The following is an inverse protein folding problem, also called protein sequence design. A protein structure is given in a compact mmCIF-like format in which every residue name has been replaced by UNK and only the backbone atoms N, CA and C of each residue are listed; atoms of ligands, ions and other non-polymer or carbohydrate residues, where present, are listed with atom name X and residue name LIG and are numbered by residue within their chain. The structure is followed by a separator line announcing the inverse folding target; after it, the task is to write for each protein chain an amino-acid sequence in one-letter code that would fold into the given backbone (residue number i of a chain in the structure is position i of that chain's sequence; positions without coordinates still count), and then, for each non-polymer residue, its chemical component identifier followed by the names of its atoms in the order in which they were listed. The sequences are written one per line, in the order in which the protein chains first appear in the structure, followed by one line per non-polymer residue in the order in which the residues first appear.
data_IF_220297196127
#
_entry.id   IF_220297196127
#
_cell.length_a   1.000
_cell.length_b   1.000
_cell.length_c   1.000
_cell.angle_alpha   90.00
_cell.angle_beta   90.00
_cell.angle_gamma   90.00
#
_symmetry.space_group_name_H-M   'P 1'
#
loop_
_entity.id
_entity.type
_entity.pdbx_description
1 polymer ?
#
# COMPACT_ATOMS: atom_id res chain seq x y z
N UNK A 1 25.24 16.22 35.59
CA UNK A 1 25.69 16.39 33.98
C UNK A 1 25.68 14.82 34.02
N UNK A 2 24.84 14.87 32.54
CA UNK A 2 24.70 13.03 32.03
C UNK A 2 25.79 13.39 30.67
N UNK A 3 26.40 12.21 30.32
CA UNK A 3 27.28 12.12 28.62
C UNK A 3 26.40 11.94 27.75
N UNK A 4 26.24 12.71 27.01
CA UNK A 4 26.19 12.75 25.19
C UNK A 4 25.63 11.39 24.45
N UNK A 5 24.36 11.00 23.88
CA UNK A 5 24.30 10.05 23.53
C UNK A 5 25.38 10.87 21.99
N UNK A 6 25.90 9.79 21.44
CA UNK A 6 26.77 10.12 20.15
C UNK A 6 25.44 9.65 19.02
N UNK A 7 24.96 10.25 18.13
CA UNK A 7 24.33 10.21 16.58
C UNK A 7 25.28 9.41 16.05
N UNK A 8 25.23 8.41 15.68
CA UNK A 8 26.33 8.06 14.67
C UNK A 8 25.84 8.54 13.13
N UNK A 9 26.59 9.36 12.75
CA UNK A 9 26.32 10.37 11.38
C UNK A 9 26.22 9.48 10.22
N UNK A 10 25.16 9.83 9.41
CA UNK A 10 25.38 9.32 7.89
C UNK A 10 26.14 9.32 7.48
N UNK A 11 26.69 8.09 6.44
CA UNK A 11 27.72 7.86 5.67
C UNK A 11 26.80 8.32 4.79
N UNK A 12 27.66 9.49 4.05
CA UNK A 12 26.93 9.66 2.22
C UNK A 12 27.25 8.70 1.40
N UNK A 13 26.71 8.01 0.74
CA UNK A 13 26.33 7.45 -0.39
C UNK A 13 26.53 7.97 -1.44
N UNK A 14 26.95 7.80 -2.80
CA UNK A 14 27.21 8.47 -4.16
C UNK A 14 27.30 7.36 -5.02
N UNK A 15 26.19 6.66 -5.35
CA UNK A 15 25.86 5.56 -6.45
C UNK A 15 25.92 6.36 -7.98
N UNK A 16 26.28 6.14 -8.63
CA UNK A 16 26.87 6.95 -10.08
C UNK A 16 26.12 5.91 -11.14
N UNK A 17 24.52 6.26 -11.47
CA UNK A 17 24.10 5.23 -12.73
C UNK A 17 24.83 5.19 -13.91
N UNK A 18 25.22 3.88 -14.13
CA UNK A 18 25.64 3.61 -16.10
C UNK A 18 23.87 3.74 -16.74
N UNK A 19 23.66 4.40 -17.81
CA UNK A 19 22.80 4.39 -18.82
C UNK A 19 22.94 2.49 -19.58
N UNK A 20 21.69 2.16 -19.75
CA UNK A 20 21.57 0.98 -20.44
C UNK A 20 20.93 1.52 -21.32
N UNK A 21 21.40 1.45 -22.95
CA UNK A 21 20.75 2.30 -23.82
C UNK A 21 19.74 1.15 -24.22
N UNK A 22 18.39 1.72 -24.61
CA UNK A 22 16.71 1.40 -24.67
C UNK A 22 17.00 1.02 -25.88
N UNK A 23 15.94 -0.08 -25.86
CA UNK A 23 15.63 -0.81 -27.59
C UNK A 23 15.51 -2.55 -27.12
N UNK A 24 14.17 -3.09 -27.24
CA UNK A 24 13.81 -4.63 -27.02
C UNK A 24 13.14 -4.74 -25.64
N UNK A 25 12.33 -5.07 -25.63
CA UNK A 25 11.29 -5.80 -24.60
C UNK A 25 11.66 -6.58 -23.32
N UNK A 26 11.83 -5.59 -22.22
CA UNK A 26 12.88 -5.87 -21.22
C UNK A 26 13.09 -6.82 -20.58
N UNK A 27 13.65 -8.12 -20.94
CA UNK A 27 13.72 -9.42 -20.31
C UNK A 27 13.82 -8.81 -18.48
N UNK A 28 12.50 -9.10 -18.00
CA UNK A 28 12.92 -9.20 -16.38
C UNK A 28 14.11 -10.21 -16.52
N UNK A 29 15.36 -9.71 -15.81
CA UNK A 29 16.51 -10.56 -15.16
C UNK A 29 16.23 -11.19 -13.89
N UNK A 30 16.72 -12.65 -13.67
CA UNK A 30 16.27 -12.89 -12.46
C UNK A 30 17.34 -12.13 -11.03
N UNK A 31 16.66 -11.85 -10.43
CA UNK A 31 17.35 -11.10 -9.11
C UNK A 31 17.40 -11.82 -7.93
N UNK A 32 18.79 -11.86 -7.27
CA UNK A 32 19.28 -12.18 -5.98
C UNK A 32 19.73 -11.30 -4.77
N UNK A 33 19.80 -11.44 -3.71
CA UNK A 33 19.90 -10.59 -2.95
C UNK A 33 20.85 -11.17 -1.92
N UNK A 34 21.81 -10.83 -1.30
CA UNK A 34 22.83 -11.19 -0.76
C UNK A 34 23.78 -10.42 0.14
N UNK A 35 24.29 -11.35 1.70
CA UNK A 35 25.61 -10.64 2.57
C UNK A 35 26.62 -10.89 1.87
N UNK A 36 27.69 -10.38 1.65
CA UNK A 36 28.71 -10.36 1.47
C UNK A 36 29.71 -11.24 2.80
N UNK A 37 30.79 -12.69 1.81
CA UNK A 37 31.60 -12.82 2.72
C UNK A 37 30.93 -14.52 2.40
N UNK A 38 29.71 -14.36 1.89
CA UNK A 38 29.47 -15.99 1.44
C UNK A 38 29.17 -16.74 -0.12
N UNK A 39 28.75 -17.05 0.19
CA UNK A 39 28.06 -18.12 -1.27
C UNK A 39 27.11 -17.90 -1.64
N UNK A 40 26.13 -17.79 -2.58
CA UNK A 40 24.97 -18.14 -3.20
C UNK A 40 24.82 -18.61 -4.88
N UNK A 41 23.40 -19.01 -4.58
CA UNK A 41 23.08 -20.17 -6.58
C UNK A 41 22.19 -19.04 -6.73
N UNK A 42 22.95 -18.96 -8.08
CA UNK A 42 22.38 -17.82 -8.97
C UNK A 42 21.76 -18.59 -9.96
N UNK A 43 20.30 -18.42 -10.22
CA UNK A 43 19.76 -19.13 -11.49
C UNK A 43 20.27 -18.44 -12.57
N UNK A 44 20.86 -19.11 -13.62
CA UNK A 44 21.32 -18.56 -15.03
C UNK A 44 20.57 -19.08 -15.99
N UNK A 45 19.81 -19.58 -16.36
CA UNK A 45 19.29 -20.48 -17.08
C UNK A 45 17.83 -20.56 -17.15
N UNK A 46 17.06 -19.76 -17.74
CA UNK A 46 15.34 -20.27 -17.84
C UNK A 46 15.07 -21.00 -18.90
N UNK A 47 13.89 -22.27 -19.10
CA UNK A 47 13.93 -23.15 -19.61
C UNK A 47 13.99 -23.14 -21.33
N UNK A 48 14.12 -21.64 -22.22
CA UNK A 48 14.33 -21.80 -23.79
C UNK A 48 15.70 -20.96 -23.92
N UNK A 49 17.00 -21.07 -23.17
CA UNK A 49 18.44 -20.59 -23.74
C UNK A 49 19.15 -21.74 -23.11
N UNK A 50 20.23 -22.16 -23.94
CA UNK A 50 21.77 -22.93 -23.48
C UNK A 50 22.38 -21.68 -22.56
N UNK A 51 22.22 -22.69 -21.15
CA UNK A 51 23.29 -22.06 -20.05
C UNK A 51 24.42 -21.50 -20.14
N UNK A 52 25.00 -20.83 -19.86
CA UNK A 52 26.47 -20.01 -19.99
C UNK A 52 27.56 -21.44 -19.36
N UNK A 53 28.60 -21.99 -19.57
CA UNK A 53 29.61 -23.13 -19.36
C UNK A 53 29.95 -22.24 -18.07
N UNK A 54 30.22 -21.20 -18.18
CA UNK A 54 30.57 -20.71 -16.95
C UNK A 54 30.10 -18.75 -16.87
N UNK A 55 30.42 -18.36 -15.54
CA UNK A 55 29.89 -16.71 -15.15
C UNK A 55 30.38 -16.48 -14.23
N UNK A 56 30.41 -14.71 -14.21
CA UNK A 56 31.19 -14.35 -13.06
C UNK A 56 30.36 -13.13 -12.61
N UNK A 57 30.91 -12.49 -11.46
CA UNK A 57 30.03 -11.15 -11.37
C UNK A 57 31.09 -9.99 -11.90
N UNK A 58 30.51 -9.10 -12.48
CA UNK A 58 30.62 -7.69 -13.04
C UNK A 58 30.04 -6.75 -12.79
N UNK A 59 31.08 -5.71 -11.90
CA UNK A 59 30.30 -4.07 -11.72
C UNK A 59 31.70 -2.88 -11.61
N UNK A 60 31.26 -2.02 -12.14
CA UNK A 60 31.69 -1.06 -12.50
C UNK A 60 32.62 -1.08 -13.61
N UNK A 61 32.48 -2.28 -14.80
CA UNK A 61 33.78 -2.46 -15.69
C UNK A 61 34.35 -3.25 -15.86
N UNK A 62 34.44 -3.72 -14.61
CA UNK A 62 35.31 -4.94 -13.81
C UNK A 62 34.70 -6.06 -13.72
N UNK A 63 34.77 -7.29 -13.63
CA UNK A 63 35.29 -8.67 -13.14
C UNK A 63 35.86 -8.72 -11.47
N UNK A 64 35.04 -9.32 -10.54
CA UNK A 64 34.86 -9.01 -9.56
C UNK A 64 35.05 -10.63 -8.79
N UNK A 65 34.74 -11.48 -9.46
CA UNK A 65 34.73 -12.90 -9.34
C UNK A 65 35.33 -14.06 -10.11
N UNK A 66 36.06 -14.82 -10.00
CA UNK A 66 36.93 -15.82 -10.35
C UNK A 66 35.53 -16.53 -11.75
N UNK A 67 35.86 -17.07 -12.32
CA UNK A 67 34.72 -17.94 -13.40
C UNK A 67 34.14 -19.13 -12.53
N UNK A 68 32.63 -19.43 -12.33
CA UNK A 68 32.48 -19.56 -11.39
C UNK A 68 31.58 -21.36 -13.33
N UNK A 69 31.62 -22.39 -12.76
CA UNK A 69 30.67 -23.14 -13.46
C UNK A 69 29.17 -23.28 -13.11
N UNK A 70 28.49 -23.47 -14.07
CA UNK A 70 27.09 -23.31 -14.11
C UNK A 70 26.65 -25.31 -14.44
N UNK A 71 25.84 -25.75 -13.52
CA UNK A 71 25.62 -26.81 -13.32
C UNK A 71 24.03 -27.16 -13.32
N UNK A 72 23.27 -27.80 -14.41
CA UNK A 72 21.69 -27.34 -14.01
C UNK A 72 21.28 -26.08 -13.92
N UNK A 73 21.72 -24.81 -14.27
CA UNK A 73 21.05 -24.15 -14.72
C UNK A 73 21.87 -23.04 -13.76
N UNK A 74 22.29 -23.39 -12.32
CA UNK A 74 22.67 -22.94 -11.43
C UNK A 74 24.05 -22.55 -11.02
N UNK A 75 24.28 -21.16 -11.25
CA UNK A 75 25.57 -21.04 -11.09
C UNK A 75 26.31 -21.04 -9.13
N UNK A 76 27.13 -21.33 -8.54
CA UNK A 76 27.26 -20.82 -7.33
C UNK A 76 28.46 -20.63 -6.97
N UNK A 77 28.63 -18.92 -6.71
CA UNK A 77 29.15 -17.78 -6.89
C UNK A 77 29.49 -17.18 -5.94
N UNK A 78 31.13 -16.90 -4.95
CA UNK A 78 31.10 -15.81 -3.85
C UNK A 78 30.96 -14.77 -4.12
N UNK A 79 30.00 -14.16 -2.84
CA UNK A 79 30.00 -12.51 -3.01
C UNK A 79 30.94 -11.57 -2.75
N UNK A 80 30.96 -10.73 -3.08
CA UNK A 80 32.36 -9.71 -2.88
C UNK A 80 32.55 -9.15 -1.45
N UNK A 81 33.55 -9.39 -1.05
CA UNK A 81 33.00 -7.84 -0.11
C UNK A 81 33.10 -6.15 -0.06
N UNK A 82 31.83 -5.98 0.07
CA UNK A 82 31.76 -4.31 -0.27
C UNK A 82 31.05 -3.73 1.10
N UNK A 83 31.34 -1.92 0.73
CA UNK A 83 31.10 -1.54 1.78
C UNK A 83 29.77 -0.57 1.60
N UNK A 84 29.15 -0.89 0.80
CA UNK A 84 27.82 -0.17 0.78
C UNK A 84 27.31 -1.23 -0.15
N UNK A 85 26.30 -1.51 -0.48
CA UNK A 85 24.82 -2.18 -1.19
C UNK A 85 25.07 -1.77 -2.90
N UNK A 86 25.80 -2.96 -3.39
CA UNK A 86 26.19 -2.96 -4.71
C UNK A 86 25.45 -3.79 -5.22
N UNK A 87 25.32 -3.74 -7.04
CA UNK A 87 24.64 -4.38 -7.95
C UNK A 87 25.74 -5.09 -8.89
N UNK A 88 25.82 -5.92 -9.08
CA UNK A 88 26.01 -7.06 -9.89
C UNK A 88 25.89 -7.83 -10.79
N UNK A 89 26.33 -7.52 -12.04
CA UNK A 89 25.79 -8.18 -13.19
C UNK A 89 26.42 -9.69 -13.80
N UNK A 90 25.45 -10.44 -13.55
CA UNK A 90 26.23 -12.37 -13.92
C UNK A 90 26.25 -11.98 -15.16
N UNK A 91 27.42 -12.14 -15.62
CA UNK A 91 27.78 -12.18 -17.48
C UNK A 91 28.70 -14.03 -17.76
N UNK A 92 28.49 -13.81 -19.00
CA UNK A 92 29.28 -15.06 -19.22
C UNK A 92 30.70 -14.80 -18.92
N UNK A 93 31.78 -15.56 -18.42
CA UNK A 93 32.98 -15.22 -18.14
C UNK A 93 33.77 -15.13 -19.29
N UNK A 94 33.64 -15.74 -20.90
CA UNK A 94 34.23 -15.21 -21.85
C UNK A 94 33.84 -13.72 -22.70
N UNK A 95 34.61 -13.45 -23.67
CA UNK A 95 34.58 -12.28 -24.09
C UNK A 95 32.77 -11.46 -24.86
N UNK A 96 31.95 -12.40 -24.64
CA UNK A 96 30.50 -11.65 -25.22
C UNK A 96 30.07 -11.02 -23.93
N UNK A 97 30.46 -11.62 -22.75
CA UNK A 97 29.86 -11.07 -21.19
C UNK A 97 28.06 -10.79 -21.87
N UNK A 98 27.64 -11.94 -22.18
CA UNK A 98 25.96 -11.73 -22.24
C UNK A 98 25.65 -12.07 -20.85
N UNK A 99 24.38 -11.23 -20.39
CA UNK A 99 23.99 -11.29 -19.15
C UNK A 99 22.41 -11.99 -18.89
N UNK A 100 22.56 -12.44 -17.82
CA UNK A 100 22.11 -13.68 -17.65
C UNK A 100 21.09 -13.54 -15.90
N UNK A 101 21.69 -12.87 -15.41
CA UNK A 101 21.32 -12.43 -13.78
C UNK A 101 21.41 -11.11 -13.14
N UNK A 102 21.17 -10.82 -12.58
CA UNK A 102 21.49 -9.50 -11.10
C UNK A 102 21.86 -10.28 -9.91
N UNK A 103 22.44 -9.74 -9.35
CA UNK A 103 22.72 -9.98 -7.54
C UNK A 103 23.53 -8.78 -7.05
N UNK A 104 22.63 -8.60 -6.35
CA UNK A 104 22.63 -7.57 -5.17
C UNK A 104 22.88 -7.79 -3.49
N UNK A 105 24.33 -7.08 -3.47
CA UNK A 105 25.47 -7.92 -2.17
C UNK A 105 24.64 -6.54 -1.18
N UNK A 106 25.02 -6.87 0.00
CA UNK A 106 24.99 -5.79 1.40
C UNK A 106 26.16 -5.80 1.95
N UNK A 107 26.57 -5.06 2.91
CA UNK A 107 27.81 -5.13 3.37
C UNK A 107 27.64 -5.98 4.61
N UNK A 108 28.41 -6.50 5.26
CA UNK A 108 28.38 -7.44 6.93
C UNK A 108 27.44 -6.58 7.65
N UNK A 109 27.38 -5.18 7.83
CA UNK A 109 26.75 -5.09 9.11
C UNK A 109 25.22 -5.34 9.20
N UNK A 110 24.39 -5.69 9.77
CA UNK A 110 23.11 -5.71 9.96
C UNK A 110 22.74 -4.25 10.04
N UNK A 111 21.08 -4.34 9.45
CA UNK A 111 20.31 -3.76 9.50
C UNK A 111 19.93 -3.40 11.20
N UNK A 112 19.92 -2.28 11.50
CA UNK A 112 18.96 -1.83 12.94
C UNK A 112 17.50 -2.14 12.45
N UNK A 113 17.12 -3.21 14.05
CA UNK A 113 15.77 -3.71 13.48
C UNK A 113 14.99 -3.98 15.24
N UNK A 114 13.86 -3.07 15.09
CA UNK A 114 13.25 -3.10 16.87
C UNK A 114 12.75 -4.72 16.91
N UNK A 115 13.29 -5.52 17.99
CA UNK A 115 12.83 -7.01 18.37
C UNK A 115 12.46 -6.43 19.18
N UNK A 116 11.24 -5.75 19.53
CA UNK A 116 10.30 -5.88 19.98
C UNK A 116 9.07 -5.85 18.95
N UNK A 117 9.33 -5.81 17.57
CA UNK A 117 8.50 -6.10 16.88
C UNK A 117 8.99 -7.78 15.73
N UNK A 118 8.06 -8.35 15.72
CA UNK A 118 8.34 -9.63 15.17
C UNK A 118 8.00 -9.77 14.00
N UNK A 119 8.38 -10.37 12.51
CA UNK A 119 8.21 -10.44 11.57
C UNK A 119 8.17 -11.99 11.31
N UNK A 120 7.31 -12.28 10.33
CA UNK A 120 6.49 -13.48 9.99
C UNK A 120 6.17 -13.19 8.71
N UNK A 121 6.45 -14.84 7.64
CA UNK A 121 6.50 -14.78 6.92
C UNK A 121 5.63 -15.94 5.75
N UNK A 122 4.65 -15.59 4.99
CA UNK A 122 3.70 -16.74 4.14
C UNK A 122 3.76 -17.04 2.84
N UNK A 123 4.83 -17.08 2.01
CA UNK A 123 3.97 -17.49 0.87
C UNK A 123 4.73 -16.54 -0.12
N UNK A 124 5.99 -15.69 0.88
CA UNK A 124 6.35 -14.30 0.30
C UNK A 124 7.15 -14.54 -1.03
N UNK A 125 7.41 -13.68 -2.31
CA UNK A 125 8.43 -13.74 -2.99
C UNK A 125 9.45 -14.11 -2.61
N UNK A 126 10.78 -15.27 -3.28
CA UNK A 126 12.07 -14.94 -3.22
C UNK A 126 12.90 -14.42 -2.87
N UNK A 127 12.38 -12.93 -3.70
CA UNK A 127 13.39 -11.82 -3.70
C UNK A 127 13.16 -11.32 -2.35
N UNK A 128 12.24 -11.70 -1.21
CA UNK A 128 11.85 -11.01 -0.37
C UNK A 128 12.87 -11.53 1.01
N UNK A 129 12.91 -12.72 0.72
CA UNK A 129 13.54 -13.81 1.52
C UNK A 129 14.72 -13.65 1.84
N UNK A 130 15.36 -13.28 0.44
CA UNK A 130 17.01 -13.15 -0.46
C UNK A 130 17.20 -11.56 0.22
N UNK A 131 16.26 -10.35 0.13
CA UNK A 131 16.50 -9.21 0.59
C UNK A 131 16.61 -9.44 2.64
N UNK A 132 15.60 -9.61 3.19
CA UNK A 132 15.70 -9.73 4.11
C UNK A 132 16.90 -10.47 4.97
N UNK A 133 17.01 -11.88 4.47
CA UNK A 133 18.47 -12.66 4.84
C UNK A 133 19.83 -11.77 4.63
N UNK A 134 19.89 -11.01 3.12
CA UNK A 134 20.77 -10.34 3.45
C UNK A 134 21.10 -8.71 4.09
N UNK A 135 19.73 -7.94 4.66
CA UNK A 135 20.22 -7.00 5.32
C UNK A 135 20.00 -7.59 7.17
N UNK A 136 19.79 -8.62 7.47
CA UNK A 136 19.71 -8.96 8.54
C UNK A 136 18.53 -8.98 8.83
N UNK A 137 17.21 -8.94 9.02
CA UNK A 137 15.84 -9.05 9.78
C UNK A 137 15.96 -10.52 10.04
N UNK A 138 15.09 -10.36 11.58
CA UNK A 138 15.02 -11.54 12.34
C UNK A 138 13.36 -11.41 11.85
N UNK A 139 12.94 -12.83 10.48
CA UNK A 139 11.99 -13.08 9.92
C UNK A 139 11.85 -14.72 10.63
N UNK A 140 10.61 -15.37 10.52
CA UNK A 140 10.60 -16.46 10.69
C UNK A 140 9.17 -16.85 9.84
N UNK A 141 9.30 -18.30 9.15
CA UNK A 141 7.63 -18.74 8.87
C UNK A 141 7.04 -18.90 9.80
N UNK A 142 5.37 -18.17 9.25
CA UNK A 142 4.49 -17.94 9.63
C UNK A 142 3.78 -19.68 9.79
N UNK A 143 4.12 -20.61 10.81
CA UNK A 143 3.33 -22.45 10.74
C UNK A 143 1.75 -21.93 11.02
N UNK A 144 1.14 -21.81 9.89
CA UNK A 144 -0.25 -21.07 9.75
C UNK A 144 -1.10 -21.81 10.99
N UNK A 145 -0.84 -22.94 11.19
CA UNK A 145 -1.56 -24.27 12.36
C UNK A 145 -1.01 -23.84 13.80
N UNK A 146 0.35 -23.69 13.97
CA UNK A 146 1.24 -23.46 15.29
C UNK A 146 1.65 -22.73 15.62
N UNK A 147 1.11 -21.22 14.84
CA UNK A 147 1.98 -19.83 15.47
C UNK A 147 1.20 -19.69 16.90
N UNK A 148 1.73 -19.48 17.78
CA UNK A 148 1.18 -19.02 19.40
C UNK A 148 0.59 -17.58 19.43
N UNK A 149 -0.29 -17.91 19.74
CA UNK A 149 -1.22 -16.25 20.07
C UNK A 149 -0.44 -15.53 20.56
N UNK A 150 0.54 -14.11 20.71
CA UNK A 150 1.11 -13.21 21.47
C UNK A 150 0.15 -12.64 22.04
N UNK A 151 0.71 -12.38 22.96
CA UNK A 151 -0.43 -11.72 24.29
C UNK A 151 -0.31 -10.46 24.57
N UNK A 152 0.45 -9.75 23.83
CA UNK A 152 1.30 -8.55 23.37
C UNK A 152 2.58 -8.59 22.82
N UNK A 153 2.44 -7.81 21.34
CA UNK A 153 3.47 -7.34 20.73
C UNK A 153 3.14 -7.31 18.97
N UNK A 154 4.10 -6.17 18.57
CA UNK A 154 3.51 -6.03 17.22
C UNK A 154 4.05 -6.44 15.89
N UNK A 155 3.37 -7.83 15.97
CA UNK A 155 3.60 -8.79 15.17
C UNK A 155 2.93 -8.17 13.63
N UNK A 156 3.78 -8.43 12.29
CA UNK A 156 3.50 -8.27 11.53
C UNK A 156 3.89 -10.08 10.56
N UNK A 157 2.56 -10.10 9.72
CA UNK A 157 2.33 -10.67 8.86
C UNK A 157 2.72 -11.06 7.09
N UNK A 158 4.10 -11.37 7.02
CA UNK A 158 3.74 -10.51 5.10
C UNK A 158 3.68 -12.17 4.48
N UNK A 159 2.56 -11.15 3.75
CA UNK A 159 1.54 -11.87 3.21
C UNK A 159 2.14 -12.40 0.99
N UNK A 160 2.41 -13.49 0.45
CA UNK A 160 2.75 -13.65 -0.55
C UNK A 160 1.71 -14.77 -1.77
N UNK A 161 1.42 -14.55 -2.48
CA UNK A 161 0.97 -15.05 -3.68
C UNK A 161 0.18 -15.56 -3.32
N UNK A 162 -0.91 -17.00 -3.50
CA UNK A 162 -1.46 -17.66 -3.03
C UNK A 162 -1.86 -17.86 -1.72
N UNK A 163 -1.02 -17.16 -0.76
CA UNK A 163 -1.15 -17.33 0.67
C UNK A 163 -1.85 -16.04 1.21
N UNK A 164 -1.98 -15.30 0.58
CA UNK A 164 -2.54 -13.78 0.68
C UNK A 164 -4.38 -14.13 0.18
N UNK A 165 -4.75 -15.28 0.15
CA UNK A 165 -5.92 -15.87 -0.29
C UNK A 165 -6.46 -15.31 -2.06
N UNK A 166 -8.18 -15.42 -2.01
CA UNK A 166 -8.43 -14.79 -3.30
C UNK A 166 -9.08 -13.80 -3.46
N UNK A 167 -8.95 -13.34 -1.86
CA UNK A 167 -9.53 -11.54 -1.61
C UNK A 167 -9.10 -11.09 -0.61
N UNK A 168 -8.83 -9.71 -0.78
CA UNK A 168 -8.40 -8.75 0.82
C UNK A 168 -9.29 -9.37 2.03
N UNK A 169 -10.45 -10.00 1.21
CA UNK A 169 -11.15 -10.60 2.72
C UNK A 169 -10.89 -11.59 3.52
N UNK A 170 -10.16 -12.63 2.60
CA UNK A 170 -9.47 -13.82 2.73
C UNK A 170 -7.73 -13.46 3.75
N UNK A 171 -7.28 -12.64 3.18
CA UNK A 171 -5.71 -12.00 3.55
C UNK A 171 -5.75 -11.51 5.04
N UNK A 172 -7.28 -10.79 5.25
CA UNK A 172 -7.73 -10.18 6.47
C UNK A 172 -8.11 -11.23 7.48
N UNK A 173 -9.00 -12.29 7.16
CA UNK A 173 -9.71 -13.28 8.20
C UNK A 173 -8.68 -14.09 8.24
N UNK A 174 -7.08 -14.58 7.68
CA UNK A 174 -6.35 -15.24 7.99
C UNK A 174 -5.24 -14.23 8.70
N UNK A 175 -4.99 -12.65 8.92
CA UNK A 175 -4.81 -11.91 9.77
C UNK A 175 -5.26 -11.80 11.46
N UNK A 176 -6.60 -11.86 11.23
CA UNK A 176 -7.48 -12.05 12.49
C UNK A 176 -7.50 -12.66 13.10
N UNK A 177 -7.42 -14.36 12.65
CA UNK A 177 -6.84 -15.98 13.10
C UNK A 177 -5.87 -15.68 13.63
N UNK A 178 -4.90 -15.34 12.84
CA UNK A 178 -3.73 -15.25 13.95
C UNK A 178 -3.43 -14.36 14.67
N UNK A 179 -3.87 -13.33 15.28
CA UNK A 179 -3.96 -11.95 15.59
C UNK A 179 -2.65 -10.95 15.44
N UNK A 180 -2.19 -11.10 13.66
CA UNK A 180 -1.25 -10.31 13.39
C UNK A 180 -2.00 -9.29 12.74
N UNK A 181 -1.10 -7.62 12.52
CA UNK A 181 -1.04 -6.89 11.39
C UNK A 181 -0.92 -7.91 9.61
N UNK A 182 -1.00 -7.49 8.91
CA UNK A 182 -0.46 -7.90 7.34
C UNK A 182 0.06 -6.92 6.49
N UNK A 183 0.92 -7.56 6.15
CA UNK A 183 1.23 -6.48 4.85
C UNK A 183 1.77 -7.69 3.61
N UNK A 184 0.40 -7.24 2.50
CA UNK A 184 0.97 -8.07 1.17
C UNK A 184 1.50 -7.70 0.42
N UNK A 185 2.25 -7.99 0.05
CA UNK A 185 4.07 -7.65 -1.02
C UNK A 185 3.25 -8.26 -2.02
N UNK A 186 2.36 -9.62 -2.81
CA UNK A 186 2.47 -10.11 -3.42
C UNK A 186 1.46 -11.37 -3.22
N UNK A 187 0.46 -11.48 -4.20
CA UNK A 187 -0.81 -11.76 -4.70
C UNK A 187 -1.31 -12.45 -5.45
N UNK A 188 -1.88 -13.16 -5.96
CA UNK A 188 -2.25 -13.88 -7.23
C UNK A 188 -3.65 -13.18 -7.67
N UNK A 189 -4.34 -12.08 -6.78
CA UNK A 189 -4.82 -11.05 -7.71
C UNK A 189 -4.76 -9.72 -7.70
N UNK A 190 -2.97 -9.69 -7.76
CA UNK A 190 -2.90 -8.15 -8.39
C UNK A 190 -2.76 -8.81 -9.68
N UNK A 191 -3.42 -7.36 -10.11
CA UNK A 191 -3.10 -7.00 -11.91
C UNK A 191 -1.94 -6.53 -11.82
N UNK A 192 -0.80 -6.92 -13.09
CA UNK A 192 0.42 -6.19 -13.46
C UNK A 192 -0.08 -4.71 -14.47
N UNK A 193 0.38 -3.59 -13.64
CA UNK A 193 -0.03 -2.48 -14.62
C UNK A 193 1.30 -2.01 -15.13
N UNK A 194 2.07 -2.06 -16.60
CA UNK A 194 3.09 -0.93 -16.88
C UNK A 194 2.78 0.44 -17.11
N UNK A 195 3.06 1.67 -16.23
CA UNK A 195 2.76 3.14 -16.22
C UNK A 195 4.28 3.31 -17.20
N UNK A 196 4.18 4.61 -17.86
CA UNK A 196 5.29 5.49 -18.27
C UNK A 196 6.45 4.95 -17.26
N UNK A 197 5.71 6.02 -15.95
CA UNK A 197 6.55 6.04 -14.87
C UNK A 197 5.90 6.24 -13.68
N UNK A 198 5.40 5.10 -12.29
CA UNK A 198 5.45 5.10 -10.98
C UNK A 198 6.50 5.98 -10.27
N UNK A 199 6.03 7.05 -9.57
CA UNK A 199 6.83 7.69 -8.74
C UNK A 199 6.30 7.50 -7.05
N UNK A 200 6.90 6.92 -6.32
CA UNK A 200 6.11 6.98 -4.67
C UNK A 200 7.67 7.82 -4.03
N UNK A 201 6.09 8.73 -3.28
CA UNK A 201 6.50 9.42 -2.05
C UNK A 201 5.63 9.21 -1.01
N UNK A 202 5.91 10.13 0.47
CA UNK A 202 5.44 9.77 1.02
C UNK A 202 3.96 10.40 1.44
N UNK A 203 3.52 11.47 0.12
CA UNK A 203 2.14 11.16 -0.25
C UNK A 203 1.24 10.37 -0.69
N UNK A 204 2.07 9.10 -1.17
CA UNK A 204 1.42 7.89 -1.95
C UNK A 204 1.44 7.07 -0.65
N UNK A 205 1.30 7.08 0.79
CA UNK A 205 0.91 6.54 1.66
C UNK A 205 -0.17 6.34 1.87
N UNK A 206 -1.41 5.58 1.74
CA UNK A 206 -2.16 5.59 2.17
C UNK A 206 -3.11 5.30 3.40
N UNK A 207 -4.28 5.52 4.04
CA UNK A 207 -5.13 4.86 5.20
C UNK A 207 -4.36 5.59 6.35
N UNK A 208 -4.01 4.39 7.39
CA UNK A 208 -3.45 4.75 8.81
C UNK A 208 -1.71 5.11 8.55
N UNK A 209 -1.44 5.12 7.10
CA UNK A 209 -0.13 5.16 7.37
C UNK A 209 0.44 6.20 7.10
N UNK A 210 0.02 7.41 8.28
CA UNK A 210 -0.06 8.84 8.06
C UNK A 210 1.19 9.13 8.81
N UNK A 211 1.56 8.37 9.30
CA UNK A 211 3.13 9.23 10.17
C UNK A 211 4.34 9.18 9.00
N UNK A 212 4.05 8.21 8.08
CA UNK A 212 4.92 7.85 6.78
C UNK A 212 4.63 8.96 5.96
N UNK A 213 3.21 9.21 5.96
CA UNK A 213 2.88 10.50 5.12
C UNK A 213 3.28 11.64 5.15
N UNK A 214 3.67 11.84 6.50
CA UNK A 214 4.54 13.31 7.24
C UNK A 214 5.73 13.46 7.00
N UNK A 215 6.19 12.09 6.44
CA UNK A 215 7.60 12.46 6.70
C UNK A 215 8.25 12.81 5.43
N UNK A 216 9.30 13.47 5.10
CA UNK A 216 9.75 14.24 4.22
C UNK A 216 11.12 13.11 4.00
N UNK A 217 10.74 12.45 2.33
CA UNK A 217 11.17 11.61 1.97
C UNK A 217 12.14 12.48 1.31
N UNK A 218 13.92 11.50 0.65
CA UNK A 218 14.27 12.12 0.14
C UNK A 218 13.97 12.63 -1.84
N UNK A 219 14.79 11.95 -2.26
CA UNK A 219 14.20 11.62 -3.82
C UNK A 219 13.29 11.01 -4.20
N UNK A 220 12.39 11.02 -4.78
CA UNK A 220 11.11 10.22 -5.13
C UNK A 220 11.58 8.86 -5.88
N UNK A 221 11.30 7.43 -5.25
CA UNK A 221 11.49 6.40 -5.93
C UNK A 221 10.57 6.35 -7.02
N UNK A 222 11.00 5.75 -8.18
CA UNK A 222 11.09 5.45 -9.55
C UNK A 222 10.57 3.60 -9.42
N UNK A 223 9.27 3.43 -10.38
CA UNK A 223 9.03 2.21 -10.61
C UNK A 223 8.51 2.16 -12.08
N UNK A 224 8.98 1.16 -12.86
CA UNK A 224 8.54 0.80 -14.31
C UNK A 224 6.89 0.16 -13.93
N UNK A 225 6.71 -0.74 -13.19
CA UNK A 225 5.63 -1.78 -13.19
C UNK A 225 4.91 -0.99 -11.69
N UNK A 226 3.67 -0.91 -11.38
CA UNK A 226 2.65 -1.18 -10.41
C UNK A 226 2.07 -2.69 -10.70
N UNK A 227 1.23 -2.63 -9.00
CA UNK A 227 0.42 -3.50 -8.97
C UNK A 227 -0.95 -2.88 -8.73
N UNK A 228 -2.18 -3.89 -9.38
CA UNK A 228 -3.02 -3.25 -8.68
C UNK A 228 -3.93 -4.39 -8.24
N UNK A 229 -4.89 -4.31 -7.01
CA UNK A 229 -5.17 -5.39 -6.63
C UNK A 229 -6.94 -5.61 -6.87
N UNK A 230 -7.99 -6.30 -6.85
CA UNK A 230 -8.82 -6.43 -7.51
C UNK A 230 -10.04 -5.24 -6.86
N UNK A 231 -10.89 -5.55 -7.67
CA UNK A 231 -12.31 -3.77 -7.62
C UNK A 231 -13.01 -3.92 -5.93
N UNK A 232 -13.09 -5.40 -5.35
CA UNK A 232 -13.44 -6.02 -4.41
C UNK A 232 -13.79 -5.02 -3.21
N UNK A 233 -12.36 -4.49 -2.94
CA UNK A 233 -12.09 -3.27 -1.89
C UNK A 233 -12.22 -1.72 -2.79
N UNK A 234 -13.77 -1.40 -2.23
CA UNK A 234 -13.92 0.09 -2.58
C UNK A 234 -13.52 1.11 -2.81
N UNK A 235 -13.11 1.30 -1.07
CA UNK A 235 -12.15 2.21 -0.44
C UNK A 235 -10.59 2.82 -0.96
N UNK A 236 -10.49 2.25 -2.10
CA UNK A 236 -9.28 2.22 -3.05
C UNK A 236 -8.63 3.77 -3.98
N UNK A 237 -8.05 4.64 -3.13
CA UNK A 237 -7.81 5.59 -3.62
C UNK A 237 -7.39 5.19 -5.30
N UNK A 238 -6.75 4.01 -5.67
CA UNK A 238 -6.14 3.59 -6.77
C UNK A 238 -6.57 3.35 -7.71
N UNK A 239 -8.07 2.68 -7.38
CA UNK A 239 -9.03 2.51 -8.30
C UNK A 239 -9.71 4.11 -8.81
N UNK A 240 -9.55 4.74 -8.50
CA UNK A 240 -10.13 5.99 -8.58
C UNK A 240 -9.36 7.38 -9.37
N UNK A 241 -7.89 7.89 -9.60
CA UNK A 241 -7.85 8.70 -10.10
C UNK A 241 -6.42 8.37 -11.36
N UNK A 242 -6.10 7.14 -11.77
CA UNK A 242 -4.96 6.76 -12.42
C UNK A 242 -3.47 6.68 -12.03
N UNK A 243 -2.65 7.28 -12.23
CA UNK A 243 -1.20 7.07 -11.89
C UNK A 243 -0.76 7.70 -10.54
N UNK A 244 -1.04 8.75 -9.90
CA UNK A 244 -0.83 9.73 -8.80
C UNK A 244 -1.94 9.27 -7.33
N UNK A 245 -1.75 7.99 -7.49
CA UNK A 245 -2.54 7.13 -5.90
C UNK A 245 -1.18 6.85 -5.36
N UNK A 246 -2.32 6.29 -3.95
CA UNK A 246 -1.44 5.81 -2.68
C UNK A 246 -1.02 4.04 -3.38
N UNK A 247 0.48 3.76 -3.82
CA UNK A 247 1.28 2.80 -4.16
C UNK A 247 1.80 2.27 -3.39
N UNK A 248 0.87 2.29 -1.44
CA UNK A 248 1.09 1.29 -0.82
C UNK A 248 0.02 2.04 0.51
N UNK A 249 -1.12 0.70 0.97
CA UNK A 249 -1.97 1.38 1.45
C UNK A 249 -3.10 0.45 2.53
N UNK A 250 -3.27 1.00 3.26
CA UNK A 250 -3.64 0.59 4.61
C UNK A 250 -5.16 0.30 4.12
N UNK A 251 -6.15 -1.12 3.67
CA UNK A 251 -7.34 -1.28 3.67
C UNK A 251 -8.01 -1.31 5.11
N UNK A 252 -9.16 -0.24 4.98
CA UNK A 252 -9.88 -0.47 6.34
C UNK A 252 -11.33 -1.63 5.78
N UNK A 253 -11.69 -2.65 6.83
CA UNK A 253 -12.22 -3.69 6.90
C UNK A 253 -12.86 -3.49 7.69
N UNK A 254 -14.22 -3.81 7.84
CA UNK A 254 -15.23 -3.51 8.83
C UNK A 254 -15.52 -4.23 10.10
N UNK A 255 -14.80 -5.44 9.97
CA UNK A 255 -15.40 -6.69 11.14
C UNK A 255 -13.87 -6.71 11.51
N UNK A 256 -12.73 -6.09 10.87
CA UNK A 256 -11.33 -6.64 11.63
C UNK A 256 -10.40 -5.84 12.37
N UNK A 257 -10.12 -5.51 13.59
CA UNK A 257 -9.58 -4.76 14.51
C UNK A 257 -7.58 -5.11 14.04
N UNK A 258 -7.33 -5.95 13.01
CA UNK A 258 -5.65 -5.93 12.48
C UNK A 258 -6.28 -5.05 11.36
N UNK A 259 -4.42 -4.58 11.30
CA UNK A 259 -4.04 -3.63 10.30
C UNK A 259 -3.63 -4.37 8.87
N UNK A 260 -4.65 -4.40 7.76
CA UNK A 260 -4.00 -4.96 6.27
C UNK A 260 -3.58 -3.79 5.52
N UNK A 261 -2.19 -3.80 5.31
CA UNK A 261 -1.34 -3.05 4.37
C UNK A 261 -1.42 -4.16 3.13
N UNK A 262 -1.62 -3.24 1.76
CA UNK A 262 -1.30 -3.41 0.71
C UNK A 262 0.19 -3.05 -0.10
N UNK A 263 0.99 -3.38 -0.62
CA UNK A 263 1.84 -2.92 -0.97
C UNK A 263 2.14 -3.07 -2.70
N UNK A 264 1.61 -1.90 -3.63
CA UNK A 264 1.30 -1.97 -4.66
C UNK A 264 2.70 -1.81 -5.80
N UNK A 265 3.65 -1.62 -5.14
CA UNK A 265 5.04 -1.65 -5.95
C UNK A 265 5.83 -2.59 -5.61
N UNK A 266 6.88 -3.19 -7.17
CA UNK A 266 7.86 -4.15 -7.10
C UNK A 266 9.22 -3.68 -6.82
N UNK A 267 9.23 -3.72 -5.06
CA UNK A 267 10.44 -2.87 -4.27
C UNK A 267 11.75 -3.46 -4.77
N UNK A 268 11.57 -5.15 -5.26
CA UNK A 268 12.79 -5.58 -6.16
C UNK A 268 13.39 -4.52 -7.03
N UNK A 269 12.81 -3.95 -7.77
CA UNK A 269 13.37 -2.89 -8.71
C UNK A 269 14.41 -1.63 -8.21
N UNK A 270 14.39 -1.62 -6.68
CA UNK A 270 14.85 -0.40 -6.16
C UNK A 270 15.85 -0.64 -5.04
N UNK A 271 15.32 -1.55 -4.47
CA UNK A 271 16.01 -2.17 -3.25
C UNK A 271 17.47 -2.20 -3.18
N UNK A 272 18.49 -1.74 -2.31
CA UNK A 272 20.30 -1.73 -2.84
C UNK A 272 20.40 -0.68 -3.74
N UNK A 273 19.79 0.01 -4.72
CA UNK A 273 19.96 0.72 -5.78
C UNK A 273 19.42 1.93 -5.44
N UNK A 274 18.56 2.58 -3.90
CA UNK A 274 18.64 3.80 -3.87
C UNK A 274 18.90 3.49 -2.13
N UNK A 275 19.75 4.01 -1.57
CA UNK A 275 19.14 4.00 -0.23
C UNK A 275 18.47 4.05 0.73
N UNK A 276 17.43 5.50 -0.10
CA UNK A 276 16.26 6.04 0.39
C UNK A 276 15.35 4.19 0.52
N UNK A 277 14.87 3.77 -0.71
CA UNK A 277 14.44 2.76 -0.95
C UNK A 277 14.27 1.53 0.59
N UNK A 278 15.55 1.06 0.94
CA UNK A 278 15.88 0.38 1.83
C UNK A 278 15.07 0.71 3.13
N UNK A 279 15.57 2.48 3.74
CA UNK A 279 14.91 2.78 4.78
C UNK A 279 13.82 3.35 4.44
N UNK A 280 12.68 3.10 3.44
CA UNK A 280 11.08 3.66 3.47
C UNK A 280 10.79 2.29 3.27
N UNK A 281 11.09 1.18 3.12
CA UNK A 281 10.51 -0.10 2.84
C UNK A 281 10.78 -0.82 4.40
N UNK A 282 11.93 -0.46 5.50
CA UNK A 282 12.32 -0.36 6.61
C UNK A 282 10.66 -0.13 7.66
N UNK A 283 11.05 1.40 7.40
CA UNK A 283 9.61 1.88 7.82
C UNK A 283 8.32 1.91 7.73
N UNK A 284 7.91 1.12 6.25
CA UNK A 284 6.44 0.54 6.01
C UNK A 284 6.17 -0.57 7.35
N UNK A 285 7.41 -1.32 7.22
CA UNK A 285 7.41 -2.99 7.99
C UNK A 285 7.20 -2.39 9.46
N UNK A 286 7.99 -1.47 9.57
CA UNK A 286 7.89 -1.02 11.27
C UNK A 286 6.36 -0.11 11.21
N UNK A 287 5.85 1.04 10.39
CA UNK A 287 4.40 0.79 10.62
C UNK A 287 3.49 -0.01 10.30
N UNK A 288 3.63 -1.21 9.55
CA UNK A 288 2.37 -1.73 9.44
C UNK A 288 2.36 -2.89 10.51
N UNK A 289 3.73 -3.09 11.37
CA UNK A 289 3.55 -3.31 12.25
C UNK A 289 3.04 -3.10 13.34
N UNK A 290 3.17 -1.64 13.71
CA UNK A 290 2.17 -0.97 14.95
C UNK A 290 1.35 -1.62 14.71
N UNK A 291 1.30 -1.36 16.87
CA UNK A 291 -0.54 -1.51 17.25
C UNK A 291 -1.84 -0.77 16.80
N UNK A 292 -2.11 -1.09 16.39
CA UNK A 292 -3.77 0.09 15.66
C UNK A 292 -4.14 0.38 16.99
N UNK A 293 -3.86 1.84 17.24
CA UNK A 293 -4.11 2.56 18.29
C UNK A 293 -5.50 2.95 18.53
N UNK A 294 -6.34 2.01 18.64
CA UNK A 294 -8.13 2.08 18.98
C UNK A 294 -8.81 1.86 17.71
N UNK A 295 -10.05 1.16 17.37
CA UNK A 295 -11.16 0.83 16.81
C UNK A 295 -11.58 2.67 16.27
N UNK A 296 -10.87 3.97 17.00
CA UNK A 296 -11.26 5.09 16.78
C UNK A 296 -11.16 5.88 15.43
N UNK A 297 -10.76 5.22 14.38
CA UNK A 297 -10.20 5.82 12.88
C UNK A 297 -11.58 5.67 12.19
N UNK A 298 -12.64 4.37 12.55
CA UNK A 298 -13.53 3.94 11.97
C UNK A 298 -14.40 4.59 12.16
N UNK A 299 -15.38 5.13 10.56
CA UNK A 299 -16.52 5.69 10.73
C UNK A 299 -17.62 5.29 10.04
N UNK A 300 -18.88 5.25 10.78
CA UNK A 300 -20.34 4.41 10.16
C UNK A 300 -20.78 5.56 9.51
N UNK A 301 -21.28 5.61 8.15
CA UNK A 301 -22.26 6.27 7.98
C UNK A 301 -23.65 6.48 8.06
N UNK A 302 -23.97 8.09 8.56
CA UNK A 302 -25.28 7.86 9.48
C UNK A 302 -25.50 8.79 8.09
N UNK A 303 -26.37 7.93 7.33
CA UNK A 303 -27.32 8.87 6.19
C UNK A 303 -29.02 9.36 6.64
N UNK A 304 -28.62 10.75 6.94
CA UNK A 304 -29.43 11.58 7.48
C UNK A 304 -30.62 11.82 6.85
N UNK A 305 -30.51 12.05 5.34
CA UNK A 305 -30.87 12.24 4.31
C UNK A 305 -31.04 11.44 2.73
N UNK A 306 -31.62 10.67 1.88
CA UNK A 306 -32.74 10.37 2.17
C UNK A 306 -32.94 9.24 3.00
N UNK A 307 -34.00 8.47 3.70
CA UNK A 307 -33.90 7.57 4.69
C UNK A 307 -33.02 6.08 4.00
N UNK A 308 -32.70 5.41 4.81
CA UNK A 308 -31.42 4.59 4.65
C UNK A 308 -32.21 3.58 3.61
N UNK A 309 -33.67 3.51 3.98
CA UNK A 309 -34.05 2.13 3.19
C UNK A 309 -34.37 2.54 1.84
N UNK A 310 -34.35 4.10 1.45
CA UNK A 310 -34.85 4.75 -0.07
C UNK A 310 -33.67 4.29 -0.70
N UNK A 311 -31.87 4.63 -0.03
CA UNK A 311 -30.50 4.60 -0.50
C UNK A 311 -30.54 3.08 -1.24
N UNK A 312 -31.13 1.81 -0.10
CA UNK A 312 -31.38 0.33 -0.02
C UNK A 312 -31.93 0.36 -1.52
N UNK A 313 -33.26 0.63 -1.43
CA UNK A 313 -33.86 0.55 -2.82
C UNK A 313 -33.43 1.23 -4.42
N UNK A 314 -32.79 2.44 -3.81
CA UNK A 314 -32.20 3.04 -5.22
C UNK A 314 -30.63 2.68 -4.93
N UNK A 315 -30.32 1.57 -5.25
CA UNK A 315 -28.75 1.47 -5.20
C UNK A 315 -27.99 2.10 -6.11
N UNK A 316 -28.59 1.23 -7.37
CA UNK A 316 -28.63 1.44 -8.61
C UNK A 316 -28.05 3.30 -8.71
N UNK A 317 -28.79 3.95 -8.49
CA UNK A 317 -28.87 5.47 -8.47
C UNK A 317 -27.92 6.01 -7.85
N UNK A 318 -27.73 5.40 -6.45
CA UNK A 318 -26.73 6.01 -5.14
C UNK A 318 -26.01 4.82 -5.05
N UNK A 319 -24.43 4.33 -6.38
CA UNK A 319 -24.10 2.95 -5.73
C UNK A 319 -23.06 3.71 -4.66
N UNK A 320 -22.45 4.62 -4.39
CA UNK A 320 -21.38 4.40 -3.55
C UNK A 320 -21.80 4.75 -1.92
N UNK A 321 -23.28 5.16 -2.05
CA UNK A 321 -23.92 5.22 -0.54
C UNK A 321 -24.05 3.98 -0.37
N UNK A 322 -24.98 3.28 -1.41
CA UNK A 322 -25.96 1.55 -0.61
C UNK A 322 -24.26 1.29 -0.24
N UNK A 323 -23.10 0.94 -1.06
CA UNK A 323 -21.45 0.08 -0.87
C UNK A 323 -21.35 0.47 0.07
N UNK A 324 -21.47 1.96 0.73
CA UNK A 324 -21.07 2.37 2.51
C UNK A 324 -21.82 1.98 3.41
N UNK A 325 -22.97 1.60 3.44
CA UNK A 325 -24.38 1.29 4.25
C UNK A 325 -23.97 -0.32 4.28
N UNK A 326 -23.79 -1.38 3.20
CA UNK A 326 -23.75 -2.17 3.09
C UNK A 326 -22.34 -2.87 3.86
N UNK A 327 -21.24 -2.07 3.76
CA UNK A 327 -20.13 -2.78 4.47
C UNK A 327 -20.04 -2.76 5.65
N UNK A 328 -21.46 -2.14 6.48
CA UNK A 328 -21.98 -2.24 8.53
C UNK A 328 -22.72 -3.27 8.08
N UNK A 329 -23.67 -3.82 7.76
CA UNK A 329 -24.75 -4.48 7.44
C UNK A 329 -24.20 -6.53 8.19
N UNK A 330 -24.89 -6.31 9.52
CA UNK A 330 -24.74 -7.54 9.87
C UNK A 330 -23.66 -7.19 10.62
N UNK A 331 -22.57 -6.42 11.23
CA UNK A 331 -21.66 -6.18 11.81
C UNK A 331 -22.46 -5.77 13.14
N UNK A 332 -22.10 -6.84 14.52
CA UNK A 332 -22.33 -7.13 15.72
C UNK A 332 -21.32 -5.90 16.03
N UNK A 333 -21.52 -4.94 16.98
CA UNK A 333 -20.71 -3.80 17.77
C UNK A 333 -20.16 -4.70 18.82
N UNK A 334 -19.24 -4.70 19.02
CA UNK A 334 -18.41 -4.60 20.42
C UNK A 334 -18.22 -3.17 21.25
N UNK A 335 -18.24 -2.51 20.07
CA UNK A 335 -18.06 -1.01 20.56
C UNK A 335 -18.67 -0.10 19.52
N UNK A 336 -19.48 1.07 19.80
CA UNK A 336 -20.06 1.92 19.01
C UNK A 336 -18.88 3.06 18.35
N UNK A 337 -18.81 2.71 17.01
CA UNK A 337 -18.66 3.61 16.17
C UNK A 337 -18.19 5.03 15.65
N UNK A 338 -17.36 5.56 15.64
CA UNK A 338 -17.61 7.19 15.20
C UNK A 338 -18.49 6.93 13.96
N UNK A 339 -19.27 8.01 13.88
CA UNK A 339 -19.88 8.72 12.71
C UNK A 339 -19.76 9.17 11.75
N UNK A 340 -20.21 9.40 10.73
CA UNK A 340 -20.23 10.78 9.40
C UNK A 340 -21.24 10.97 9.24
N UNK A 341 -21.97 11.81 9.12
CA UNK A 341 -23.64 12.41 8.95
C UNK A 341 -23.60 12.57 7.22
N UNK A 342 -24.56 11.88 6.30
CA UNK A 342 -24.48 12.45 5.14
C UNK A 342 -25.70 12.96 5.05
N UNK A 343 -26.01 13.65 4.10
CA UNK A 343 -27.20 14.44 3.44
C UNK A 343 -26.80 14.03 2.07
N UNK A 344 -27.63 13.33 1.27
CA UNK A 344 -28.03 13.18 -0.21
C UNK A 344 -29.11 14.08 -0.17
N UNK A 345 -28.87 15.40 -1.21
CA UNK A 345 -29.92 16.48 -1.41
C UNK A 345 -30.40 15.86 -3.09
N UNK A 346 -29.97 15.17 -3.60
CA UNK A 346 -30.20 14.62 -4.87
C UNK A 346 -31.44 13.49 -5.37
N UNK A 347 -31.79 13.78 -6.35
CA UNK A 347 -33.18 13.03 -6.54
C UNK A 347 -34.47 14.20 -6.55
N UNK A 348 -35.56 13.36 -7.24
CA UNK A 348 -36.81 14.23 -6.80
C UNK A 348 -37.50 14.21 -5.70
N UNK A 349 -36.96 14.12 -4.88
CA UNK A 349 -37.38 13.88 -3.22
C UNK A 349 -36.73 15.01 -2.03
N UNK A 350 -37.49 16.07 -2.26
CA UNK A 350 -36.37 17.15 -1.27
C UNK A 350 -37.10 16.50 0.01
N UNK A 351 -35.70 17.07 0.95
CA UNK A 351 -36.11 17.08 2.57
C UNK A 351 -37.10 17.91 2.58
N UNK A 352 -37.93 17.54 4.57
CA UNK A 352 -38.07 18.92 4.92
C UNK A 352 -38.27 19.67 5.22
N UNK A 353 -38.89 21.09 4.80
CA UNK A 353 -38.04 22.17 5.02
C UNK A 353 -37.69 22.78 6.36
N UNK A 354 -38.56 21.80 7.23
CA UNK A 354 -37.73 21.85 9.20
C UNK A 354 -35.92 21.54 9.31
N UNK A 355 -36.55 20.19 8.61
CA UNK A 355 -35.34 19.45 8.68
C UNK A 355 -34.27 20.46 8.00
N UNK A 356 -34.10 21.14 6.69
CA UNK A 356 -33.23 22.07 5.78
C UNK A 356 -32.86 22.95 6.72
N UNK A 357 -34.08 23.54 7.58
CA UNK A 357 -33.47 24.52 8.45
C UNK A 357 -32.84 24.81 9.77
N UNK A 358 -32.99 22.85 10.52
CA UNK A 358 -32.05 22.47 11.36
C UNK A 358 -30.68 22.30 11.42
N UNK A 359 -30.68 21.86 9.78
CA UNK A 359 -29.17 21.83 9.47
C UNK A 359 -28.71 22.84 9.23
N UNK A 360 -28.93 24.00 8.45
CA UNK A 360 -28.41 24.79 8.57
C UNK A 360 -27.95 25.95 9.76
N UNK A 361 -28.98 25.93 10.51
CA UNK A 361 -28.63 26.33 11.76
C UNK A 361 -27.33 25.77 12.76
N UNK A 362 -27.70 24.43 12.83
CA UNK A 362 -26.91 23.19 13.27
C UNK A 362 -25.38 24.01 12.72
N UNK A 363 -24.94 23.76 11.30
CA UNK A 363 -24.10 23.82 10.69
C UNK A 363 -23.14 25.64 10.52
N UNK A 364 -24.39 26.46 10.66
CA UNK A 364 -23.85 27.46 11.36
C UNK A 364 -23.37 27.70 12.31
N UNK A 365 -23.75 27.36 13.28
CA UNK A 365 -24.12 27.37 14.81
C UNK A 365 -22.84 26.80 15.56
N UNK A 366 -22.73 25.90 15.16
CA UNK A 366 -21.31 24.75 15.93
C UNK A 366 -20.33 24.81 15.30
N UNK A 367 -19.19 25.53 15.71
CA UNK A 367 -18.11 26.26 15.65
C UNK A 367 -17.56 24.79 14.70
N UNK A 368 -17.76 23.77 15.22
CA UNK A 368 -17.00 21.96 14.92
C UNK A 368 -18.56 21.41 15.20
N UNK A 369 -18.90 20.31 14.70
CA UNK A 369 -19.69 19.42 14.78
C UNK A 369 -18.89 18.23 15.11
N UNK A 370 -18.70 17.96 16.07
CA UNK A 370 -18.32 16.46 16.72
C UNK A 370 -18.02 15.40 15.45
N UNK A 371 -18.96 15.58 14.88
CA UNK A 371 -19.03 14.23 13.74
C UNK A 371 -19.25 15.39 12.65
N UNK A 372 -18.26 15.09 11.53
CA UNK A 372 -18.71 15.18 10.16
C UNK A 372 -19.51 15.20 9.66
N UNK A 373 -19.76 16.33 8.52
CA UNK A 373 -20.91 16.36 7.48
C UNK A 373 -20.97 16.30 6.17
N UNK A 374 -21.15 15.08 5.85
CA UNK A 374 -20.55 15.39 3.75
C UNK A 374 -22.38 15.50 3.52
N UNK A 375 -22.55 16.63 2.42
CA UNK A 375 -23.62 17.05 1.64
C UNK A 375 -23.29 16.69 0.03
N UNK A 376 -24.27 16.06 -0.51
CA UNK A 376 -24.32 15.80 -1.74
C UNK A 376 -25.20 16.69 -2.35
N UNK A 377 -25.01 17.56 -3.54
CA UNK A 377 -26.12 18.34 -4.80
C UNK A 377 -26.28 19.73 -3.43
N UNK A 378 -27.03 20.18 -4.33
CA UNK A 378 -27.38 21.88 -3.62
C UNK A 378 -28.70 22.17 -2.95
N UNK A 379 -28.96 22.86 -2.41
CA UNK A 379 -30.47 23.34 -1.94
C UNK A 379 -30.63 24.86 -1.51
N UNK A 380 -31.51 25.54 -1.79
CA UNK A 380 -31.36 27.10 -1.85
C UNK A 380 -31.08 28.00 -0.44
N UNK A 381 -31.90 26.76 0.58
CA UNK A 381 -32.11 27.01 1.92
C UNK A 381 -30.13 26.89 2.87
N UNK A 382 -29.52 25.89 2.13
CA UNK A 382 -28.19 25.34 2.48
C UNK A 382 -26.77 26.31 2.06
N UNK A 383 -27.65 27.25 0.48
CA UNK A 383 -26.66 27.51 -0.50
C UNK A 383 -25.50 29.03 0.00
N UNK A 384 -26.35 29.66 1.24
CA UNK A 384 -25.66 30.48 1.70
C UNK A 384 -24.63 30.20 2.44
N UNK A 385 -25.08 29.28 3.47
CA UNK A 385 -24.06 28.83 4.45
C UNK A 385 -22.85 27.89 3.56
N UNK A 386 -23.05 27.09 2.35
CA UNK A 386 -22.23 26.35 1.69
C UNK A 386 -21.26 27.66 1.05
N UNK A 387 -21.51 28.75 0.96
CA UNK A 387 -20.48 30.19 0.14
C UNK A 387 -20.05 30.45 1.23
N UNK A 388 -20.49 30.74 2.87
CA UNK A 388 -19.88 31.10 3.91
C UNK A 388 -18.74 30.80 4.46
N UNK A 389 -19.12 29.22 4.15
CA UNK A 389 -18.00 27.98 4.84
C UNK A 389 -16.70 27.72 3.55
N UNK A 390 -17.33 27.64 2.52
CA UNK A 390 -16.29 27.39 0.95
C UNK A 390 -15.19 27.96 1.18
N UNK A 391 -13.92 27.50 1.43
CA UNK A 391 -12.71 28.33 1.43
C UNK A 391 -12.37 28.02 -0.23
N UNK A 392 -12.44 29.07 -0.90
CA UNK A 392 -12.04 29.64 -2.19
C UNK A 392 -11.15 28.00 -2.87
N UNK A 393 -10.61 27.20 -2.33
CA UNK A 393 -9.67 26.64 -3.23
C UNK A 393 -10.78 25.19 -3.20
N UNK A 394 -11.08 24.78 -4.41
CA UNK A 394 -11.50 23.48 -4.85
C UNK A 394 -10.97 21.97 -4.36
N UNK A 395 -9.62 22.29 -3.83
CA UNK A 395 -9.05 21.68 -2.94
C UNK A 395 -9.59 20.67 -1.61
N UNK A 396 -9.77 19.70 -1.42
CA UNK A 396 -9.98 18.18 -0.19
C UNK A 396 -9.22 18.82 0.80
N UNK A 397 -9.40 19.12 2.02
CA UNK A 397 -9.26 19.30 3.19
C UNK A 397 -9.44 18.37 4.18
N UNK A 398 -9.65 16.77 4.39
CA UNK A 398 -9.76 16.00 5.67
C UNK A 398 -9.84 16.70 7.02
N UNK A 399 -9.42 17.93 7.04
CA UNK A 399 -9.90 18.75 8.50
C UNK A 399 -10.70 19.34 8.39
N UNK A 400 -11.71 19.60 7.08
CA UNK A 400 -13.34 20.51 7.61
C UNK A 400 -14.35 19.51 7.78
N UNK A 401 -14.86 20.42 9.17
CA UNK A 401 -15.74 19.34 8.95
C UNK A 401 -17.40 19.32 8.96
N UNK A 402 -17.38 19.80 7.47
CA UNK A 402 -18.11 19.84 6.78
C UNK A 402 -17.74 20.11 5.15
N UNK A 403 -17.99 19.05 4.23
CA UNK A 403 -17.81 18.69 2.83
C UNK A 403 -19.35 18.87 1.94
N UNK A 404 -18.76 19.99 1.17
CA UNK A 404 -20.18 19.74 0.07
C UNK A 404 -19.36 19.13 -1.36
N UNK A 405 -20.03 18.36 -2.09
CA UNK A 405 -19.61 17.80 -3.08
C UNK A 405 -21.23 18.03 -4.16
N UNK A 406 -20.80 19.08 -5.08
CA UNK A 406 -21.73 19.98 -5.97
C UNK A 406 -22.05 18.93 -6.90
N UNK A 407 -23.04 17.94 -7.08
CA UNK A 407 -23.41 16.91 -7.77
C UNK A 407 -25.08 16.94 -8.07
N UNK A 408 -25.27 16.99 -9.44
CA UNK A 408 -26.83 17.48 -9.42
C UNK A 408 -27.54 15.85 -9.92
N UNK A 409 -26.68 14.72 -10.60
CA UNK A 409 -27.45 14.00 -11.42
C UNK A 409 -27.23 12.60 -10.41
N UNK A 410 -28.29 11.74 -10.45
CA UNK A 410 -28.46 10.64 -10.66
C UNK A 410 -28.91 9.63 -11.49
N UNK A 411 -27.58 8.69 -11.64
CA UNK A 411 -26.63 8.42 -11.00
C UNK A 411 -25.27 9.24 -11.14
N UNK A 412 -24.63 8.93 -10.16
CA UNK A 412 -23.50 9.73 -10.57
C UNK A 412 -22.70 9.77 -11.39
N UNK A 413 -22.10 10.47 -12.27
CA UNK A 413 -20.95 10.41 -13.33
C UNK A 413 -19.79 9.70 -12.45
N UNK A 414 -19.07 9.03 -13.23
CA UNK A 414 -17.18 8.18 -12.76
C UNK A 414 -16.65 9.30 -11.87
N UNK A 415 -16.29 10.62 -12.34
CA UNK A 415 -15.92 12.19 -11.50
C UNK A 415 -16.49 12.00 -10.26
N UNK A 416 -17.51 11.93 -10.49
CA UNK A 416 -18.60 12.24 -8.75
C UNK A 416 -18.25 11.01 -8.06
N UNK A 417 -18.75 9.82 -8.57
CA UNK A 417 -18.78 8.68 -7.78
C UNK A 417 -17.33 8.88 -6.98
N UNK A 418 -16.10 9.22 -7.90
CA UNK A 418 -14.55 8.72 -7.67
C UNK A 418 -14.32 9.93 -6.41
N UNK A 419 -15.52 11.50 -6.69
CA UNK A 419 -15.03 12.52 -5.70
C UNK A 419 -15.47 11.93 -4.26
N UNK A 420 -17.11 11.06 -4.48
CA UNK A 420 -17.49 10.38 -3.06
C UNK A 420 -16.65 9.46 -2.53
N UNK A 421 -16.42 8.22 -2.93
CA UNK A 421 -15.46 7.29 -2.66
C UNK A 421 -14.46 7.98 -2.02
N UNK A 422 -13.32 8.95 -2.50
CA UNK A 422 -12.36 9.57 -2.02
C UNK A 422 -12.53 10.55 -1.08
N UNK A 423 -13.31 11.12 -0.45
CA UNK A 423 -14.18 11.53 0.43
C UNK A 423 -14.36 10.51 1.91
N UNK A 424 -15.22 9.63 1.23
CA UNK A 424 -15.53 8.66 2.21
C UNK A 424 -14.24 7.59 2.65
N UNK A 425 -13.50 7.41 2.04
CA UNK A 425 -11.75 7.09 1.90
C UNK A 425 -11.09 7.97 2.98
N UNK A 426 -11.25 9.24 3.02
CA UNK A 426 -10.53 10.07 3.87
C UNK A 426 -10.83 10.51 4.95
N UNK A 427 -12.59 9.90 4.88
CA UNK A 427 -12.96 9.88 6.91
C UNK A 427 -12.95 8.73 7.20
N UNK A 428 -12.34 7.85 6.41
CA UNK A 428 -12.32 5.96 6.87
C UNK A 428 -13.26 5.57 7.33
N UNK A 429 -14.54 5.69 6.32
CA UNK A 429 -15.47 5.09 6.25
C UNK A 429 -15.15 3.72 5.25
N UNK A 430 -15.78 2.70 5.45
CA UNK A 430 -15.62 1.25 4.73
C UNK A 430 -16.61 1.24 3.78
N UNK A 431 -16.17 0.67 2.32
CA UNK A 431 -16.93 0.53 1.23
C UNK A 431 -17.37 -0.93 0.55
N UNK A 432 -18.57 -1.22 0.68
CA UNK A 432 -18.60 -2.87 0.87
C UNK A 432 -18.58 -3.06 -1.05
N UNK A 433 -18.70 -4.02 -1.32
CA UNK A 433 -19.08 -4.17 -2.93
C UNK A 433 -20.27 -3.43 -3.92
N UNK A 434 -20.19 -3.05 -5.14
CA UNK A 434 -21.20 -2.57 -5.44
C UNK A 434 -22.74 -3.46 -5.78
N UNK A 435 -23.63 -2.91 -5.68
CA UNK A 435 -25.19 -3.86 -5.92
C UNK A 435 -24.53 -4.21 -7.76
N UNK A 436 -24.33 -5.88 -7.62
CA UNK A 436 -24.54 -6.25 -8.77
C UNK A 436 -25.32 -5.71 -9.78
N UNK A 437 -25.25 -5.20 -11.20
CA UNK A 437 -25.86 -5.12 -11.92
C UNK A 437 -26.36 -6.54 -12.30
N UNK A 438 -27.51 -6.60 -12.35
CA UNK A 438 -28.62 -8.37 -12.59
C UNK A 438 -27.96 -8.14 -13.98
N UNK A 439 -27.38 -8.94 -15.10
CA UNK A 439 -27.40 -9.26 -16.13
C UNK A 439 -28.30 -9.21 -16.65
N UNK A 440 -28.75 -8.02 -17.99
CA UNK A 440 -29.95 -7.34 -18.58
C UNK A 440 -30.73 -8.63 -19.03
#
# INVERSE_FOLDING_TARGET
MKPARTILAAAFAIVLACPVASGGAQRVLPLTFARCGGSIDVVVATHDREAPVEVALFAFGRRWTDPAKVKHGVAKIPVPEVRVPTVFLVASAGPDRRVFARVVAYPKQKIAWDPARRLYHAGTPRWFQDWADAVGLPIAPAELQNTPKPADQKHLLLLGRATAGKTVTEAAALSHRLHMNALVLDADWFETIEPEIATLTSKHMGGGLSEIAKEQWGEALRFSRVHIPPTDVLNRRTWIAGTSFPLVEEVSLPRWSQRVVLSCVPWEEILARRETADLTFLRLLASAAEEFGQPRFRRMPDVLWPPAQVVEKTAKERPVLAAAMQAWKGVKFTDIPLRIRIVDLRGDTSPPRTFLKELDHAIRHFARPEVPVIVLGDDPILNETKRAKSTESGKFKPKDDILWIPADTLPPDAKTRIRLMSALTGYHVPLGPFAKEAKP
#
